data_IF_357913211158
#
_entry.id   IF_357913211158
#
_cell.length_a   1.000
_cell.length_b   1.000
_cell.length_c   1.000
_cell.angle_alpha   90.00
_cell.angle_beta   90.00
_cell.angle_gamma   90.00
#
_symmetry.space_group_name_H-M   'P 1'
#
loop_
_entity.id
_entity.type
_entity.pdbx_description
1 polymer ?
#
# COMPACT_ATOMS: atom_id res chain seq x y z
N UNK A 1 22.17 24.69 -13.75
CA UNK A 1 23.20 23.23 -13.64
C UNK A 1 22.20 22.21 -12.27
N UNK A 2 21.83 22.99 -10.83
CA UNK A 2 21.36 22.19 -10.11
C UNK A 2 19.94 21.05 -10.48
N UNK A 3 19.17 21.64 -11.14
CA UNK A 3 18.02 21.50 -11.77
C UNK A 3 18.37 20.24 -12.45
N UNK A 4 18.62 20.03 -13.63
CA UNK A 4 19.40 18.68 -14.45
C UNK A 4 19.61 18.01 -13.75
N UNK A 5 20.52 17.90 -12.52
CA UNK A 5 21.57 17.34 -11.18
C UNK A 5 20.04 16.28 -10.76
N UNK A 6 19.40 16.89 -9.99
CA UNK A 6 18.22 16.59 -9.11
C UNK A 6 17.41 15.61 -10.06
N UNK A 7 16.85 16.33 -11.03
CA UNK A 7 15.91 15.25 -12.14
C UNK A 7 16.56 14.30 -12.27
N UNK A 8 17.97 13.76 -12.39
CA UNK A 8 18.79 13.17 -13.45
C UNK A 8 18.66 12.12 -11.90
N UNK A 9 18.83 12.56 -10.57
CA UNK A 9 18.87 12.22 -9.44
C UNK A 9 17.77 11.55 -9.25
N UNK A 10 16.72 12.17 -9.37
CA UNK A 10 15.08 11.26 -9.21
C UNK A 10 15.37 10.27 -10.40
N UNK A 11 15.26 10.65 -11.30
CA UNK A 11 15.26 9.39 -12.28
C UNK A 11 15.76 8.16 -12.45
N UNK A 12 16.89 8.25 -11.10
CA UNK A 12 17.89 7.23 -10.92
C UNK A 12 17.14 6.61 -9.39
N UNK A 13 16.59 7.39 -8.77
CA UNK A 13 16.13 6.34 -7.76
C UNK A 13 16.10 7.64 -6.33
N UNK A 14 16.88 8.30 -6.51
CA UNK A 14 17.44 9.15 -5.47
C UNK A 14 16.51 10.71 -5.04
N UNK A 15 15.59 10.49 -3.89
CA UNK A 15 14.65 11.53 -4.01
C UNK A 15 15.29 11.90 -2.62
N UNK A 16 16.79 12.30 -2.51
CA UNK A 16 16.68 12.86 -1.08
C UNK A 16 17.02 14.34 -1.61
N UNK A 17 17.45 14.02 -3.38
CA UNK A 17 18.17 15.49 -3.40
C UNK A 17 16.77 16.81 -3.94
N UNK A 18 17.23 17.73 -3.01
CA UNK A 18 16.29 19.03 -3.69
C UNK A 18 17.22 20.22 -4.46
N UNK A 19 16.44 21.04 -5.53
CA UNK A 19 17.00 22.56 -5.45
C UNK A 19 17.15 23.09 -4.95
N UNK A 20 18.00 23.50 -4.51
CA UNK A 20 18.69 24.52 -3.28
C UNK A 20 18.86 26.56 -3.91
N UNK A 21 19.30 26.16 -4.99
CA UNK A 21 19.38 27.64 -5.91
C UNK A 21 18.96 28.52 -5.60
N UNK A 22 18.53 30.09 -5.34
CA UNK A 22 18.27 31.21 -5.57
C UNK A 22 17.61 31.42 -6.77
N UNK A 23 16.48 30.96 -7.40
CA UNK A 23 15.59 31.51 -8.39
C UNK A 23 14.70 32.37 -8.41
N UNK A 24 14.56 33.58 -9.75
CA UNK A 24 13.10 34.34 -9.62
C UNK A 24 12.48 34.43 -11.09
N UNK A 25 11.30 34.36 -11.02
CA UNK A 25 9.94 34.71 -11.90
C UNK A 25 9.85 33.05 -12.31
N UNK A 26 9.84 32.34 -13.72
CA UNK A 26 9.68 31.26 -14.21
C UNK A 26 10.51 30.45 -13.57
N UNK A 27 11.71 30.33 -13.41
CA UNK A 27 12.77 29.50 -12.65
C UNK A 27 12.62 29.17 -11.11
N UNK A 28 11.49 30.29 -10.69
CA UNK A 28 11.38 29.75 -9.31
C UNK A 28 10.32 29.16 -9.17
N UNK A 29 9.16 29.03 -10.50
CA UNK A 29 8.56 28.56 -10.38
C UNK A 29 8.07 26.90 -10.99
N UNK A 30 9.23 27.12 -11.32
CA UNK A 30 9.95 25.28 -12.31
C UNK A 30 10.76 24.82 -10.95
N UNK A 31 11.63 25.76 -10.08
CA UNK A 31 12.23 25.25 -8.65
C UNK A 31 11.36 24.62 -7.93
N UNK A 32 10.11 25.30 -7.73
CA UNK A 32 9.32 24.91 -6.57
C UNK A 32 8.25 23.53 -7.05
N UNK A 33 7.90 23.63 -8.51
CA UNK A 33 6.99 22.35 -9.18
C UNK A 33 7.82 21.01 -9.07
N UNK A 34 9.27 21.11 -9.22
CA UNK A 34 10.02 20.26 -9.08
C UNK A 34 10.69 19.73 -7.87
N UNK A 35 11.17 20.26 -6.66
CA UNK A 35 10.92 20.15 -5.51
C UNK A 35 9.64 19.50 -4.87
N UNK A 36 8.64 19.89 -5.03
CA UNK A 36 7.60 19.24 -4.48
C UNK A 36 7.06 17.88 -5.32
N UNK A 37 7.49 18.00 -6.82
CA UNK A 37 7.01 16.57 -7.12
C UNK A 37 8.08 15.34 -6.33
N UNK A 38 9.43 15.83 -5.92
CA UNK A 38 10.26 15.46 -5.56
C UNK A 38 9.37 14.16 -3.66
N UNK A 39 8.88 15.72 -3.12
CA UNK A 39 8.24 15.41 -1.95
C UNK A 39 7.11 14.40 -2.03
N UNK A 40 6.38 14.39 -2.99
CA UNK A 40 5.22 13.49 -3.40
C UNK A 40 5.77 12.53 -3.78
N UNK A 41 6.72 12.18 -4.24
CA UNK A 41 7.71 10.84 -5.26
C UNK A 41 7.83 10.10 -3.68
N UNK A 42 9.04 10.95 -2.39
CA UNK A 42 9.80 10.65 -1.63
C UNK A 42 8.70 10.05 -0.70
N UNK A 43 7.70 10.68 -0.30
CA UNK A 43 6.52 10.40 0.69
C UNK A 43 5.45 9.23 0.48
N UNK A 44 5.35 8.83 -1.35
CA UNK A 44 4.65 7.57 -1.95
C UNK A 44 5.87 6.71 -1.50
N UNK A 45 7.14 6.75 -1.86
CA UNK A 45 7.42 5.88 -1.54
C UNK A 45 7.94 5.03 -0.26
N UNK A 46 8.11 6.02 0.39
CA UNK A 46 8.00 5.63 2.09
C UNK A 46 6.81 4.81 2.81
N UNK A 47 5.74 5.48 2.02
CA UNK A 47 4.46 4.97 2.41
C UNK A 47 4.32 3.26 1.89
N UNK A 48 4.19 3.21 0.56
CA UNK A 48 4.55 1.77 0.09
C UNK A 48 5.28 1.05 0.45
N UNK A 49 6.38 1.30 0.54
CA UNK A 49 7.42 0.88 1.57
C UNK A 49 6.97 0.14 2.95
N UNK A 50 6.57 1.00 3.77
CA UNK A 50 5.97 0.80 4.66
C UNK A 50 4.88 -0.22 4.70
N UNK A 51 3.72 0.14 4.08
CA UNK A 51 2.55 -0.69 4.17
C UNK A 51 2.95 -2.25 3.50
N UNK A 52 3.79 -2.29 2.57
CA UNK A 52 4.26 -3.53 2.01
C UNK A 52 4.85 -4.69 3.22
N UNK A 53 6.00 -3.92 3.92
CA UNK A 53 6.14 -4.48 5.05
C UNK A 53 5.50 -5.06 6.42
N UNK A 54 4.92 -3.91 6.48
CA UNK A 54 3.90 -4.25 7.57
C UNK A 54 2.42 -5.26 7.40
N UNK A 55 1.95 -5.10 6.32
CA UNK A 55 1.10 -6.14 5.72
C UNK A 55 1.97 -7.50 5.10
N UNK A 56 2.72 -7.57 4.55
CA UNK A 56 3.29 -8.63 3.09
C UNK A 56 4.41 -9.21 4.20
N UNK A 57 4.89 -8.74 5.21
CA UNK A 57 6.08 -9.11 5.98
C UNK A 57 5.78 -9.57 7.34
N UNK A 58 5.60 -8.44 7.95
CA UNK A 58 5.17 -8.50 9.52
C UNK A 58 3.57 -9.24 9.54
N UNK A 59 3.12 -9.20 9.11
CA UNK A 59 1.55 -9.85 9.31
C UNK A 59 0.97 -8.86 9.90
N UNK A 60 1.09 -7.19 10.29
CA UNK A 60 0.18 -6.35 10.66
C UNK A 60 -1.01 -5.77 9.68
N UNK A 61 -1.78 -6.63 9.83
CA UNK A 61 -2.89 -6.06 8.59
C UNK A 61 -3.78 -4.82 9.60
N UNK A 62 -4.02 -4.23 8.29
CA UNK A 62 -5.11 -2.88 8.65
C UNK A 62 -3.94 -1.81 8.39
N UNK A 63 -2.68 -2.24 8.24
CA UNK A 63 -1.82 -0.90 8.05
C UNK A 63 -2.36 -0.15 6.21
N UNK A 64 -2.29 1.27 5.87
CA UNK A 64 -2.67 1.79 4.77
C UNK A 64 -1.70 2.89 4.63
N UNK A 65 -1.35 2.85 3.69
CA UNK A 65 -0.96 4.27 3.20
C UNK A 65 -1.16 5.70 3.28
N UNK A 66 -1.00 6.56 3.58
CA UNK A 66 -1.46 7.95 3.63
C UNK A 66 0.06 9.49 3.20
N UNK A 67 -0.31 9.87 2.02
CA UNK A 67 0.14 10.53 0.85
C UNK A 67 -0.51 11.68 1.11
N UNK A 68 0.00 13.05 1.68
CA UNK A 68 -0.75 14.46 1.91
C UNK A 68 -0.33 14.67 0.93
N UNK A 69 -1.57 15.70 -0.21
CA UNK A 69 -1.34 16.09 -1.26
C UNK A 69 -1.45 15.53 -2.42
N UNK A 70 -1.71 14.26 -2.75
CA UNK A 70 -1.53 13.47 -3.95
C UNK A 70 -2.89 13.17 -4.40
N UNK A 71 -2.75 13.94 -5.56
CA UNK A 71 -3.89 13.70 -6.94
C UNK A 71 -3.43 12.89 -8.22
N UNK A 72 -4.28 12.60 -8.78
CA UNK A 72 -4.43 12.08 -10.31
C UNK A 72 -3.76 10.34 -9.72
N UNK A 73 -2.95 10.00 -11.06
CA UNK A 73 -2.17 9.07 -10.80
C UNK A 73 -1.21 8.77 -9.38
N UNK A 74 -0.74 9.93 -8.59
CA UNK A 74 -0.35 9.60 -7.64
C UNK A 74 -1.27 8.96 -6.38
N UNK A 75 -2.70 9.76 -6.11
CA UNK A 75 -3.80 8.93 -5.32
C UNK A 75 -4.09 8.04 -6.03
N UNK A 76 -4.64 7.40 -6.98
CA UNK A 76 -4.90 6.55 -7.69
C UNK A 76 -3.53 5.06 -7.56
N UNK A 77 -2.84 5.28 -7.40
CA UNK A 77 -1.86 4.37 -6.87
C UNK A 77 -1.87 3.98 -5.53
N UNK A 78 -2.16 4.95 -5.00
CA UNK A 78 -2.31 5.08 -3.37
C UNK A 78 -3.60 4.41 -2.66
N UNK A 79 -4.53 4.77 -3.32
CA UNK A 79 -5.85 3.82 -3.55
C UNK A 79 -5.57 2.97 -3.58
N UNK A 80 -4.91 2.08 -4.92
CA UNK A 80 -4.58 0.86 -4.74
C UNK A 80 -4.07 0.26 -3.98
N UNK A 81 -2.58 0.46 -3.37
CA UNK A 81 -2.08 -0.24 -2.74
C UNK A 81 -2.78 -0.35 -1.68
N UNK A 82 -3.60 0.56 -0.92
CA UNK A 82 -4.97 0.58 0.25
C UNK A 82 -5.32 -0.53 -0.35
N UNK A 83 -6.70 -0.69 -1.68
CA UNK A 83 -7.26 -1.85 -1.67
C UNK A 83 -6.75 -3.00 -1.86
N UNK A 84 -5.39 -3.45 -2.08
CA UNK A 84 -5.01 -4.61 -1.88
C UNK A 84 -4.53 -5.01 0.10
N UNK A 85 -3.97 -3.97 0.16
CA UNK A 85 -4.12 -3.99 1.87
C UNK A 85 -5.03 -4.87 2.44
N UNK A 86 -6.41 -3.50 2.38
CA UNK A 86 -7.61 -3.64 2.69
C UNK A 86 -8.32 -5.08 2.38
N UNK A 87 -7.92 -5.51 1.15
CA UNK A 87 -8.85 -6.65 0.86
C UNK A 87 -7.76 -8.01 1.33
N UNK A 88 -6.76 -7.99 1.38
CA UNK A 88 -5.23 -9.03 2.30
C UNK A 88 -5.94 -9.16 3.86
N UNK A 89 -6.34 -7.80 4.24
CA UNK A 89 -6.19 -7.90 5.75
C UNK A 89 -7.87 -8.20 5.88
N UNK A 90 -9.01 -7.99 5.30
CA UNK A 90 -10.46 -8.57 5.40
C UNK A 90 -10.59 -10.36 5.56
N UNK A 91 -9.90 -10.68 4.13
CA UNK A 91 -9.46 -12.12 3.73
C UNK A 91 -8.67 -12.95 5.42
N UNK A 92 -7.76 -12.56 5.77
CA UNK A 92 -7.25 -13.03 6.29
C UNK A 92 -7.54 -12.96 8.03
N UNK A 93 -8.09 -12.17 7.85
CA UNK A 93 -8.41 -12.26 9.33
C UNK A 93 -10.11 -12.85 9.80
N UNK A 94 -10.68 -13.18 8.62
CA UNK A 94 -11.64 -13.52 8.85
C UNK A 94 -11.60 -15.20 8.67
N UNK A 95 -10.46 -16.01 7.67
CA UNK A 95 -10.05 -17.05 7.69
C UNK A 95 -9.29 -17.31 9.00
N UNK A 96 -8.99 -16.20 9.97
CA UNK A 96 -8.21 -17.01 11.47
C UNK A 96 -9.20 -16.99 12.43
N UNK A 97 -10.58 -16.18 12.02
CA UNK A 97 -11.48 -16.20 13.10
C UNK A 97 -12.52 -17.17 12.98
N UNK A 98 -12.42 -17.67 11.58
CA UNK A 98 -13.22 -18.82 11.13
C UNK A 98 -12.14 -20.39 11.94
N UNK A 99 -10.98 -20.19 11.84
CA UNK A 99 -9.95 -21.27 11.77
C UNK A 99 -10.09 -21.17 13.56
N UNK A 100 -9.83 -20.88 14.04
CA UNK A 100 -9.96 -20.37 15.43
C UNK A 100 -11.75 -20.90 16.39
N UNK A 101 -12.44 -20.88 15.66
CA UNK A 101 -14.13 -21.34 15.90
C UNK A 101 -13.84 -22.39 15.64
N UNK A 102 -13.22 -23.50 14.47
CA UNK A 102 -13.39 -24.64 14.26
C UNK A 102 -12.62 -25.45 15.60
N UNK A 103 -11.46 -24.55 15.36
CA UNK A 103 -10.35 -25.13 16.59
C UNK A 103 -10.91 -25.33 18.23
N UNK A 104 -12.08 -24.42 18.60
CA UNK A 104 -12.98 -24.50 19.58
C UNK A 104 -13.60 -25.01 19.66
N UNK A 105 -14.23 -26.13 19.04
CA UNK A 105 -15.32 -27.13 18.42
C UNK A 105 -16.61 -26.22 17.99
N UNK A 106 -16.22 -25.00 17.41
CA UNK A 106 -17.31 -24.06 16.98
C UNK A 106 -17.43 -24.40 15.30
N UNK A 107 -18.33 -24.70 14.95
CA UNK A 107 -18.48 -25.61 13.17
C UNK A 107 -19.82 -24.80 12.84
N UNK A 108 -19.91 -23.86 13.42
CA UNK A 108 -20.92 -22.81 13.00
C UNK A 108 -20.98 -21.56 11.79
N UNK A 109 -19.50 -21.48 12.65
CA UNK A 109 -18.42 -20.18 11.62
C UNK A 109 -18.48 -20.58 9.85
N UNK A 110 -18.42 -19.56 9.12
CA UNK A 110 -18.26 -20.11 7.47
C UNK A 110 -17.24 -18.58 7.35
N UNK A 111 -16.38 -18.88 6.31
CA UNK A 111 -15.79 -17.67 5.87
C UNK A 111 -16.53 -17.16 4.77
N UNK A 112 -17.39 -15.83 4.92
CA UNK A 112 -18.18 -15.02 4.02
C UNK A 112 -17.40 -14.19 3.10
N UNK A 113 -16.44 -13.49 3.57
CA UNK A 113 -16.02 -12.54 2.42
C UNK A 113 -15.66 -12.89 1.05
N UNK A 114 -15.45 -11.53 0.72
CA UNK A 114 -15.34 -11.89 -1.36
C UNK A 114 -14.14 -12.77 -1.29
N UNK A 115 -13.51 -13.54 -1.86
CA UNK A 115 -12.17 -13.90 -2.70
C UNK A 115 -12.31 -14.39 -3.68
N UNK A 116 -10.80 -14.02 -4.61
CA UNK A 116 -10.94 -14.79 -5.71
C UNK A 116 -9.04 -15.15 -5.81
N UNK A 117 -9.60 -15.94 -7.03
CA UNK A 117 -7.91 -16.92 -7.17
C UNK A 117 -7.72 -17.73 -5.75
N UNK A 118 -6.19 -17.34 -5.56
CA UNK A 118 -5.73 -18.77 -4.46
C UNK A 118 -6.54 -18.55 -2.90
N UNK A 119 -6.86 -17.21 -2.73
CA UNK A 119 -7.59 -17.06 -1.65
C UNK A 119 -8.95 -17.88 -1.64
N UNK A 120 -9.76 -17.25 -2.54
CA UNK A 120 -11.04 -18.36 -2.98
C UNK A 120 -11.01 -19.72 -2.93
N UNK A 121 -10.06 -20.45 -3.26
CA UNK A 121 -9.79 -21.87 -2.99
C UNK A 121 -9.11 -22.21 -1.45
N UNK A 122 -8.77 -21.56 -0.81
CA UNK A 122 -8.75 -21.41 0.67
C UNK A 122 -9.61 -21.28 1.43
N UNK A 123 -10.32 -20.14 1.17
CA UNK A 123 -11.85 -19.94 1.71
C UNK A 123 -12.91 -21.32 0.99
N UNK A 124 -12.74 -21.88 0.24
CA UNK A 124 -13.70 -22.90 -0.06
C UNK A 124 -12.96 -24.40 0.56
N UNK A 125 -12.09 -24.24 0.31
CA UNK A 125 -11.37 -25.54 1.31
C UNK A 125 -11.43 -25.52 3.13
N UNK A 126 -11.55 -24.44 3.38
CA UNK A 126 -11.63 -24.51 4.85
C UNK A 126 -13.41 -24.43 5.27
N UNK A 127 -14.24 -23.76 4.70
CA UNK A 127 -15.42 -23.90 4.90
C UNK A 127 -15.99 -25.37 4.67
N UNK A 128 -15.42 -26.14 3.52
CA UNK A 128 -15.71 -27.13 3.32
C UNK A 128 -15.48 -28.38 4.74
N UNK A 129 -14.06 -28.27 5.49
CA UNK A 129 -13.48 -28.84 6.30
C UNK A 129 -14.59 -28.79 7.39
N UNK A 130 -15.18 -27.18 7.77
CA UNK A 130 -16.02 -27.48 8.81
C UNK A 130 -17.50 -27.86 8.33
N UNK A 131 -17.66 -28.08 7.13
CA UNK A 131 -18.91 -29.02 6.85
C UNK A 131 -18.75 -30.18 7.20
N UNK A 132 -17.55 -31.11 7.27
CA UNK A 132 -17.25 -32.35 7.21
C UNK A 132 -17.41 -33.29 8.83
N UNK A 133 -16.60 -31.81 9.65
CA UNK A 133 -16.24 -32.04 11.17
C UNK A 133 -17.71 -32.19 11.87
#
# INVERSE_FOLDING_TARGET
RQIAQVTTAVARGDLSQKITVDARGEILELKNTVNTMVDQLSSFAEQVTRVAREVGTEGRLGGQAQVPGVAGVWRDLTDSVNGMAGNLTAQVRQIAQVATAVARGDLSQKITVDARGEILELKNTLNTMVDQL
#
